data_IF_435736587751
#
_entry.id   IF_435736587751
#
_cell.length_a   1.000
_cell.length_b   1.000
_cell.length_c   1.000
_cell.angle_alpha   90.00
_cell.angle_beta   90.00
_cell.angle_gamma   90.00
#
_symmetry.space_group_name_H-M   'P 1'
#
loop_
_entity.id
_entity.type
_entity.pdbx_description
1 polymer ?
#
# COMPACT_ATOMS: atom_id res chain seq x y z
N UNK A 1 16.43 9.76 10.49
CA UNK A 1 17.10 9.65 8.69
C UNK A 1 16.68 8.13 8.17
N UNK A 2 15.64 7.76 7.47
CA UNK A 2 15.44 6.25 7.07
C UNK A 2 16.59 6.41 6.74
N UNK A 3 17.62 5.24 6.23
CA UNK A 3 18.75 5.01 5.33
C UNK A 3 17.73 4.71 4.14
N UNK A 4 17.29 4.72 2.94
CA UNK A 4 17.25 3.94 2.11
C UNK A 4 18.16 3.05 1.66
N UNK A 5 17.66 1.97 1.51
CA UNK A 5 18.64 0.92 1.05
C UNK A 5 18.08 0.60 -0.26
N UNK A 6 18.85 0.98 -1.69
CA UNK A 6 18.42 0.05 -2.95
C UNK A 6 18.83 -1.39 -3.01
N UNK A 7 18.08 -2.02 -3.25
CA UNK A 7 18.32 -3.11 -3.50
C UNK A 7 17.82 -3.99 -4.91
N UNK A 8 18.86 -4.06 -5.58
CA UNK A 8 18.33 -4.42 -7.59
C UNK A 8 18.70 -6.18 -6.91
N UNK A 9 17.36 -6.29 -7.49
CA UNK A 9 16.82 -7.51 -7.19
C UNK A 9 17.43 -8.18 -9.09
N UNK A 10 18.90 -9.12 -8.87
CA UNK A 10 19.04 -10.08 -10.12
C UNK A 10 18.76 -11.25 -9.73
N UNK A 11 17.49 -11.45 -9.22
CA UNK A 11 17.12 -13.24 -8.73
C UNK A 11 16.08 -13.69 -8.49
N UNK A 12 15.16 -12.77 -9.10
CA UNK A 12 13.42 -12.98 -9.46
C UNK A 12 12.86 -12.51 -10.64
N UNK A 13 13.92 -11.63 -11.84
CA UNK A 13 13.87 -11.26 -12.42
C UNK A 13 13.71 -11.97 -13.70
N UNK A 14 13.92 -13.13 -13.43
CA UNK A 14 13.11 -13.95 -14.70
C UNK A 14 11.78 -14.05 -15.20
N UNK A 15 11.30 -13.68 -14.11
CA UNK A 15 9.58 -12.93 -14.69
C UNK A 15 9.58 -11.90 -14.73
N UNK A 16 9.45 -11.20 -15.43
CA UNK A 16 8.90 -9.69 -15.73
C UNK A 16 8.95 -8.76 -14.92
N UNK A 17 9.79 -8.49 -14.09
CA UNK A 17 9.51 -7.58 -13.02
C UNK A 17 10.19 -6.14 -13.61
N UNK A 18 9.34 -5.31 -14.04
CA UNK A 18 9.34 -4.16 -14.60
C UNK A 18 10.02 -2.55 -14.18
N UNK A 19 11.17 -3.04 -12.56
CA UNK A 19 11.31 -2.41 -11.94
C UNK A 19 12.23 -3.28 -11.07
N UNK A 20 13.39 -3.69 -11.26
CA UNK A 20 14.34 -4.37 -10.63
C UNK A 20 15.15 -3.21 -9.48
N UNK A 21 14.93 -2.36 -9.70
CA UNK A 21 15.36 -1.87 -8.12
C UNK A 21 14.38 -1.21 -7.04
N UNK A 22 14.73 -2.04 -6.15
CA UNK A 22 14.02 -1.84 -4.88
C UNK A 22 14.38 -0.95 -3.95
N UNK A 23 14.17 -0.55 -3.53
CA UNK A 23 13.67 0.32 -2.02
C UNK A 23 13.20 -0.27 -1.00
N UNK A 24 14.10 -0.67 0.19
CA UNK A 24 13.85 -1.68 1.14
C UNK A 24 14.39 -0.63 3.06
N UNK A 25 13.14 -0.84 3.67
CA UNK A 25 13.72 -0.04 4.78
C UNK A 25 14.44 -0.84 5.52
N UNK A 26 14.79 -1.91 5.84
CA UNK A 26 15.51 -3.16 6.71
C UNK A 26 15.85 -4.35 6.06
N UNK A 27 17.37 -4.65 5.48
CA UNK A 27 17.96 -5.40 4.27
C UNK A 27 19.18 -6.32 5.03
N UNK A 28 18.32 -7.42 5.86
CA UNK A 28 18.90 -8.55 6.37
C UNK A 28 19.55 -9.56 5.10
N UNK A 29 20.42 -10.21 5.09
CA UNK A 29 21.60 -10.53 3.94
C UNK A 29 22.30 -11.42 4.92
N UNK A 30 22.36 -12.72 4.92
CA UNK A 30 23.15 -13.76 4.84
C UNK A 30 23.81 -13.74 7.06
N UNK A 31 22.23 -12.93 7.12
CA UNK A 31 22.71 -12.89 8.61
C UNK A 31 22.00 -15.10 9.43
N UNK A 32 22.69 -14.61 10.48
CA UNK A 32 22.67 -16.37 11.00
C UNK A 32 22.01 -15.73 12.67
N UNK A 33 21.18 -16.35 13.38
CA UNK A 33 20.57 -16.68 14.51
C UNK A 33 20.40 -15.43 15.25
N UNK A 34 20.23 -14.42 14.40
CA UNK A 34 19.59 -12.77 15.21
C UNK A 34 17.97 -12.68 15.26
N UNK A 35 17.90 -11.94 16.26
CA UNK A 35 17.35 -11.76 16.95
C UNK A 35 16.58 -10.22 17.10
N UNK A 36 15.80 -9.64 16.15
CA UNK A 36 15.32 -8.32 16.55
C UNK A 36 13.88 -7.73 17.23
N UNK A 37 14.15 -7.30 18.63
CA UNK A 37 12.54 -7.35 18.85
C UNK A 37 12.80 -5.38 19.23
N UNK A 38 11.46 -5.18 18.45
CA UNK A 38 11.19 -4.11 18.27
C UNK A 38 10.42 -3.38 19.61
N UNK A 39 10.25 -4.07 20.63
CA UNK A 39 9.77 -4.04 21.95
C UNK A 39 8.49 -2.87 21.76
N UNK A 40 7.29 -3.49 20.75
CA UNK A 40 6.09 -2.27 20.52
C UNK A 40 6.62 -1.29 19.68
N UNK A 41 7.50 -0.99 19.30
CA UNK A 41 8.19 0.09 17.84
C UNK A 41 7.35 0.33 16.88
N UNK A 42 7.08 1.18 16.32
CA UNK A 42 6.59 1.80 15.03
C UNK A 42 7.63 2.03 14.41
N UNK A 43 7.64 0.91 12.64
CA UNK A 43 8.59 1.74 11.80
C UNK A 43 7.80 2.02 11.09
N UNK A 44 7.81 3.53 10.92
CA UNK A 44 7.55 4.52 10.00
C UNK A 44 8.10 4.49 8.67
N UNK A 45 7.57 4.00 7.45
CA UNK A 45 7.79 3.96 6.44
C UNK A 45 7.80 5.11 5.65
N UNK A 46 9.00 5.78 5.06
CA UNK A 46 8.46 6.92 4.10
C UNK A 46 8.93 7.05 2.80
N UNK A 47 7.99 6.89 2.19
CA UNK A 47 8.19 6.89 0.48
C UNK A 47 7.45 5.07 0.06
N UNK A 48 7.10 4.69 -0.81
CA UNK A 48 6.87 3.51 -1.90
C UNK A 48 8.15 3.03 -1.94
N UNK A 49 8.44 1.69 -0.73
CA UNK A 49 9.35 0.48 0.01
C UNK A 49 8.85 -0.98 0.57
N UNK A 50 9.70 -1.78 -0.13
CA UNK A 50 9.84 -3.22 0.84
C UNK A 50 10.25 -2.62 2.02
N UNK A 51 9.27 -2.92 3.12
CA UNK A 51 9.28 -2.85 4.66
C UNK A 51 10.71 -3.48 4.92
N UNK A 52 10.98 -4.38 4.83
CA UNK A 52 11.81 -5.79 5.25
C UNK A 52 11.97 -6.90 4.21
N UNK A 53 13.36 -6.64 4.53
CA UNK A 53 14.33 -8.27 3.00
C UNK A 53 14.95 -8.95 4.02
N UNK A 54 14.68 -10.00 3.91
CA UNK A 54 15.69 -11.47 4.57
C UNK A 54 15.91 -12.35 3.06
N UNK A 55 17.06 -12.37 2.96
CA UNK A 55 17.95 -12.91 1.69
C UNK A 55 19.06 -13.79 2.15
N UNK A 56 19.01 -14.99 1.84
CA UNK A 56 19.89 -15.96 2.81
C UNK A 56 20.20 -16.49 3.82
N UNK A 57 19.19 -15.84 4.84
CA UNK A 57 19.21 -15.87 6.21
C UNK A 57 18.91 -16.68 6.58
N UNK A 58 19.51 -17.20 7.95
CA UNK A 58 19.16 -18.97 9.01
C UNK A 58 18.81 -18.45 10.33
N UNK A 59 18.23 -18.58 10.83
CA UNK A 59 17.21 -18.97 12.34
C UNK A 59 17.17 -17.35 12.54
N UNK A 60 16.47 -16.98 11.97
CA UNK A 60 15.90 -14.90 12.54
C UNK A 60 14.57 -15.11 12.50
N UNK A 61 14.23 -14.08 13.91
CA UNK A 61 13.22 -13.86 14.62
C UNK A 61 13.20 -12.40 14.85
N UNK A 62 12.03 -12.02 14.03
CA UNK A 62 11.55 -10.34 13.88
C UNK A 62 10.05 -10.36 14.75
N UNK A 63 10.18 -9.67 15.83
CA UNK A 63 8.91 -9.70 16.70
C UNK A 63 8.57 -7.94 17.56
N UNK A 64 7.66 -8.23 17.97
CA UNK A 64 6.89 -7.04 18.37
C UNK A 64 7.25 -5.77 18.06
N UNK A 65 6.67 -5.54 16.64
CA UNK A 65 6.67 -4.02 16.20
C UNK A 65 5.58 -4.07 15.05
N UNK A 66 5.51 -2.50 14.70
CA UNK A 66 4.40 -2.14 14.13
C UNK A 66 5.18 -1.24 12.65
N UNK A 67 4.54 -2.21 11.50
CA UNK A 67 4.60 -1.46 10.36
C UNK A 67 3.98 -0.38 9.50
N UNK A 68 4.65 0.79 9.66
CA UNK A 68 3.31 2.04 8.82
C UNK A 68 3.82 2.76 7.95
N UNK A 69 3.20 3.78 7.51
CA UNK A 69 3.82 4.44 6.11
C UNK A 69 3.13 5.86 6.61
N UNK A 70 4.27 6.90 6.38
CA UNK A 70 4.14 8.11 6.78
C UNK A 70 2.82 8.55 5.66
N UNK A 71 2.85 8.46 4.38
CA UNK A 71 2.13 8.45 3.70
C UNK A 71 1.98 7.00 2.66
N UNK A 72 0.59 6.53 2.91
CA UNK A 72 0.40 5.09 2.35
C UNK A 72 -0.24 5.23 0.89
N UNK A 73 0.43 4.44 0.27
CA UNK A 73 0.15 3.86 -1.03
C UNK A 73 -1.22 3.42 -1.36
N UNK A 74 -2.03 3.41 -0.40
CA UNK A 74 -3.40 3.08 -0.34
C UNK A 74 -3.73 4.61 -0.58
N UNK A 75 -5.06 5.07 -1.37
CA UNK A 75 -5.81 6.10 -0.40
C UNK A 75 -7.40 5.76 -0.31
N UNK A 76 -7.89 6.39 0.76
CA UNK A 76 -9.34 6.09 0.66
C UNK A 76 -10.28 7.25 0.49
N UNK A 77 -11.64 7.13 0.03
CA UNK A 77 -12.30 8.27 0.23
C UNK A 77 -13.74 7.09 0.84
N UNK A 78 -14.80 8.28 1.45
CA UNK A 78 -16.36 7.63 1.61
C UNK A 78 -16.91 8.30 0.58
N UNK A 79 -17.92 8.06 0.84
CA UNK A 79 -19.33 8.74 -0.55
C UNK A 79 -19.86 9.31 0.51
N UNK A 80 -20.39 10.46 0.59
CA UNK A 80 -20.84 11.23 1.25
C UNK A 80 -22.51 11.45 0.65
N UNK A 81 -22.53 11.59 -0.59
CA UNK A 81 -23.44 12.08 -1.42
C UNK A 81 -23.46 11.51 -2.52
N UNK A 82 -24.77 10.88 -3.47
CA UNK A 82 -24.17 10.78 -4.85
C UNK A 82 -25.93 11.20 -5.52
N UNK A 83 -25.21 11.85 -6.97
CA UNK A 83 -26.26 12.00 -8.00
C UNK A 83 -25.97 11.56 -9.16
N UNK A 84 -26.79 11.59 -10.22
CA UNK A 84 -26.74 10.90 -11.38
C UNK A 84 -25.52 10.91 -12.10
N UNK A 85 -24.55 11.69 -12.20
CA UNK A 85 -23.14 11.90 -12.99
C UNK A 85 -22.09 12.65 -11.73
N UNK A 86 -22.59 12.35 -10.21
CA UNK A 86 -21.09 13.16 -9.43
C UNK A 86 -21.87 11.92 -8.02
N UNK A 87 -20.38 11.80 -7.43
CA UNK A 87 -20.27 11.62 -5.90
C UNK A 87 -19.57 12.96 -5.31
N UNK A 88 -20.01 13.13 -4.41
CA UNK A 88 -19.30 13.48 -3.33
C UNK A 88 -18.94 12.83 -2.19
N UNK A 89 -17.38 12.91 -2.22
CA UNK A 89 -16.54 12.09 -1.04
C UNK A 89 -16.00 13.08 -0.10
N UNK A 90 -15.59 12.14 0.79
CA UNK A 90 -14.92 12.60 1.80
C UNK A 90 -13.49 11.45 1.64
N UNK A 91 -12.42 12.59 1.78
CA UNK A 91 -10.59 12.11 1.42
C UNK A 91 -10.34 11.91 2.81
N UNK A 92 -9.69 10.61 3.33
CA UNK A 92 -9.24 9.94 4.07
C UNK A 92 -7.58 10.99 4.54
N UNK A 93 -7.54 11.52 6.11
CA UNK A 93 -6.64 12.35 6.10
C UNK A 93 -5.37 12.21 5.91
N UNK A 94 -4.91 10.61 6.19
CA UNK A 94 -3.61 9.64 5.15
C UNK A 94 -3.48 9.94 3.78
N UNK A 95 -4.28 10.15 3.07
CA UNK A 95 -4.62 10.33 1.54
C UNK A 95 -4.04 11.59 0.86
N UNK A 96 -3.19 11.73 0.15
CA UNK A 96 -2.56 13.17 -0.26
C UNK A 96 -3.37 12.86 -1.59
N UNK A 97 -3.87 14.52 -2.28
CA UNK A 97 -4.61 14.51 -3.40
C UNK A 97 -3.98 15.66 -3.68
N UNK A 98 -4.15 16.07 -5.20
CA UNK A 98 -3.71 17.19 -5.96
C UNK A 98 -4.60 17.45 -6.82
N UNK A 99 -5.41 18.69 -6.84
CA UNK A 99 -6.34 18.38 -8.24
C UNK A 99 -5.37 19.71 -9.48
N UNK A 100 -5.14 18.83 -10.35
CA UNK A 100 -4.66 19.71 -11.65
C UNK A 100 -5.20 19.36 -13.08
N UNK A 101 -5.19 20.48 -13.70
CA UNK A 101 -6.42 20.65 -14.84
C UNK A 101 -8.04 19.84 -14.44
N UNK A 102 -8.36 20.06 -13.15
CA UNK A 102 -9.43 19.53 -12.82
C UNK A 102 -9.20 18.09 -12.76
N UNK A 103 -8.18 17.52 -13.11
CA UNK A 103 -8.61 15.81 -12.55
C UNK A 103 -7.75 15.41 -10.99
N UNK A 104 -7.94 14.78 -11.04
CA UNK A 104 -7.67 14.30 -9.52
C UNK A 104 -6.69 13.24 -9.69
N UNK A 105 -5.27 13.44 -9.23
CA UNK A 105 -4.28 12.76 -8.31
C UNK A 105 -3.83 12.74 -7.26
N UNK A 106 -3.30 11.43 -6.81
CA UNK A 106 -2.98 11.04 -5.66
C UNK A 106 -2.00 10.52 -5.57
N UNK A 107 -0.80 11.26 -4.47
CA UNK A 107 0.37 11.35 -4.57
C UNK A 107 0.90 11.13 -3.43
N UNK A 108 2.20 10.82 -3.18
CA UNK A 108 3.26 10.61 -2.03
C UNK A 108 4.47 10.42 -1.76
N UNK A 109 4.99 10.08 -1.36
CA UNK A 109 6.62 10.19 -0.71
C UNK A 109 7.43 9.52 -2.34
N UNK A 110 7.92 9.85 -3.49
CA UNK A 110 7.91 9.08 -4.83
C UNK A 110 7.09 8.11 -5.20
N UNK A 111 5.84 8.79 -5.47
CA UNK A 111 4.73 8.26 -5.93
C UNK A 111 3.78 9.11 -6.40
N UNK A 112 2.99 8.77 -7.54
CA UNK A 112 1.83 9.45 -7.84
C UNK A 112 0.91 8.26 -8.98
N UNK A 113 -0.60 7.96 -8.66
CA UNK A 113 -1.73 7.57 -9.79
C UNK A 113 -2.71 8.53 -9.44
N UNK A 114 -3.84 8.45 -10.97
CA UNK A 114 -5.15 9.33 -10.86
C UNK A 114 -5.55 8.14 -10.94
N UNK A 115 -5.95 6.99 -11.74
CA UNK A 115 -6.43 5.87 -11.52
C UNK A 115 -6.25 4.44 -10.91
N UNK A 116 -6.62 4.02 -10.18
CA UNK A 116 -6.44 2.82 -9.09
C UNK A 116 -7.37 1.65 -9.33
N UNK A 117 -6.75 0.37 -9.15
CA UNK A 117 -7.49 -0.65 -8.33
C UNK A 117 -8.03 -0.52 -7.28
N UNK A 118 -9.28 -0.42 -7.06
CA UNK A 118 -10.36 -0.73 -5.77
C UNK A 118 -11.07 -1.47 -5.03
N UNK A 119 -10.72 -1.37 -3.68
CA UNK A 119 -11.31 -2.77 -2.92
C UNK A 119 -12.47 -1.41 -2.49
N UNK A 120 -13.94 -2.13 -2.86
CA UNK A 120 -14.83 -1.48 -1.84
C UNK A 120 -15.58 -2.31 -0.52
N UNK A 121 -15.85 -1.47 0.33
CA UNK A 121 -16.08 -1.20 1.60
C UNK A 121 -17.52 -0.73 2.15
N UNK A 122 -18.90 -1.46 2.25
CA UNK A 122 -19.85 -0.92 2.78
C UNK A 122 -20.25 -0.76 4.33
N UNK A 123 -19.55 0.16 5.15
CA UNK A 123 -19.69 0.33 6.58
C UNK A 123 -20.60 -0.02 7.22
N UNK A 124 -22.06 -0.20 6.46
CA UNK A 124 -23.36 -0.30 7.27
C UNK A 124 -23.33 -1.91 7.33
N UNK A 125 -23.23 -2.74 5.90
CA UNK A 125 -23.12 -4.57 5.78
C UNK A 125 -21.86 -4.94 6.38
N UNK A 126 -21.09 -3.83 6.32
CA UNK A 126 -19.25 -4.44 6.69
C UNK A 126 -19.02 -5.62 5.04
N UNK A 127 -19.45 -5.31 4.15
CA UNK A 127 -19.14 -6.33 2.93
C UNK A 127 -18.10 -5.41 2.44
N UNK A 128 -17.36 -6.44 1.87
CA UNK A 128 -16.29 -5.86 1.24
C UNK A 128 -16.08 -6.54 -0.27
N UNK A 129 -16.36 -5.64 -1.37
CA UNK A 129 -15.96 -6.44 -2.47
C UNK A 129 -14.96 -5.74 -3.39
N UNK A 130 -14.67 -6.19 -4.41
CA UNK A 130 -13.66 -5.25 -5.68
C UNK A 130 -14.41 -4.29 -6.77
N UNK A 131 -13.70 -3.05 -6.62
CA UNK A 131 -14.07 -2.15 -7.53
C UNK A 131 -13.06 -1.88 -8.99
N UNK A 132 -13.34 -2.00 -9.47
CA UNK A 132 -12.28 -1.70 -11.30
C UNK A 132 -12.38 -0.09 -10.91
N UNK A 133 -11.52 0.77 -10.60
CA UNK A 133 -10.61 1.99 -10.86
C UNK A 133 -12.06 3.39 -10.67
N UNK A 134 -12.19 3.32 -9.33
CA UNK A 134 -13.85 3.90 -9.45
C UNK A 134 -13.47 5.69 -9.52
N UNK A 135 -12.19 6.28 -10.12
CA UNK A 135 -11.89 7.16 -10.51
C UNK A 135 -11.72 7.33 -11.98
N UNK A 136 -12.04 5.82 -12.84
CA UNK A 136 -12.23 6.29 -14.44
C UNK A 136 -13.54 7.05 -14.72
N UNK A 137 -13.02 7.76 -15.71
CA UNK A 137 -14.45 8.53 -16.46
C UNK A 137 -14.77 9.77 -15.55
N UNK A 138 -13.66 10.03 -14.85
CA UNK A 138 -14.11 11.46 -14.32
C UNK A 138 -13.84 12.45 -15.03
N UNK A 139 -14.78 13.39 -15.29
CA UNK A 139 -14.97 14.54 -16.08
C UNK A 139 -14.34 15.79 -15.50
N UNK A 140 -14.15 16.28 -14.07
CA UNK A 140 -13.81 16.78 -13.15
C UNK A 140 -13.83 16.35 -12.20
N UNK A 141 -13.24 17.26 -11.40
CA UNK A 141 -12.86 16.92 -10.01
C UNK A 141 -13.17 18.69 -9.30
N UNK A 142 -13.83 18.77 -8.38
CA UNK A 142 -14.02 20.10 -7.62
C UNK A 142 -13.68 20.19 -6.16
N UNK A 143 -12.90 20.86 -5.46
CA UNK A 143 -13.02 20.27 -4.05
C UNK A 143 -13.66 21.56 -3.07
N UNK A 144 -14.76 21.02 -2.43
CA UNK A 144 -15.59 21.74 -1.93
C UNK A 144 -15.42 22.72 -0.71
N UNK A 145 -14.60 21.18 0.13
CA UNK A 145 -13.80 22.62 1.38
C UNK A 145 -13.13 21.26 1.42
N UNK A 146 -11.79 21.37 2.54
CA UNK A 146 -10.80 20.87 2.83
C UNK A 146 -11.11 19.53 2.76
N UNK A 147 -10.77 18.32 2.02
CA UNK A 147 -10.61 17.11 1.62
C UNK A 147 -11.88 16.93 1.62
N UNK A 148 -13.29 17.31 0.70
CA UNK A 148 -14.33 17.21 0.48
C UNK A 148 -14.45 17.23 -1.17
N UNK A 149 -14.43 16.45 -1.40
CA UNK A 149 -14.42 16.49 -3.41
C UNK A 149 -16.01 16.11 -4.21
N UNK A 150 -16.18 17.32 -4.85
CA UNK A 150 -17.05 16.76 -5.85
C UNK A 150 -16.30 15.86 -7.25
N UNK A 151 -16.94 15.34 -7.30
CA UNK A 151 -16.31 14.35 -8.63
C UNK A 151 -17.33 14.02 -9.28
N UNK A 152 -17.10 14.29 -10.19
CA UNK A 152 -18.52 14.73 -11.96
C UNK A 152 -17.91 13.68 -12.74
N UNK A 153 -18.48 12.53 -13.67
CA UNK A 153 -18.46 11.53 -14.09
C UNK A 153 -18.80 11.48 -15.73
N UNK A 154 -18.29 11.03 -16.62
CA UNK A 154 -19.30 10.84 -17.62
C UNK A 154 -19.79 9.72 -17.48
N UNK A 155 -19.64 8.65 -16.71
CA UNK A 155 -20.20 7.41 -16.38
C UNK A 155 -19.93 7.04 -14.97
N UNK A 156 -20.65 7.27 -13.67
CA UNK A 156 -20.42 6.81 -12.53
C UNK A 156 -20.25 5.53 -12.07
N UNK A 157 -19.51 5.65 -11.48
CA UNK A 157 -19.82 4.00 -10.28
C UNK A 157 -20.90 4.03 -9.89
N UNK A 158 -21.25 2.50 -9.89
CA UNK A 158 -22.34 2.07 -8.94
C UNK A 158 -22.12 1.70 -7.41
N UNK A 159 -22.67 2.98 -6.69
CA UNK A 159 -22.40 2.68 -4.94
C UNK A 159 -22.95 3.39 -4.29
N UNK A 160 -23.36 3.26 -2.83
CA UNK A 160 -24.52 3.61 -2.25
C UNK A 160 -23.63 4.57 -1.48
N UNK A 161 -24.53 5.41 -0.47
CA UNK A 161 -23.81 5.86 0.55
C UNK A 161 -23.10 5.32 1.42
N UNK A 162 -21.88 5.86 2.18
CA UNK A 162 -21.09 5.19 2.97
C UNK A 162 -20.17 4.34 2.34
N UNK A 163 -20.01 4.10 1.59
CA UNK A 163 -19.09 3.16 0.14
C UNK A 163 -17.77 3.93 0.17
N UNK A 164 -16.97 3.01 1.07
CA UNK A 164 -15.49 3.45 1.18
C UNK A 164 -14.84 2.96 0.06
N UNK A 165 -14.34 3.97 -0.66
CA UNK A 165 -13.29 3.21 -2.01
C UNK A 165 -11.91 3.19 -1.44
N UNK A 166 -10.91 2.18 -1.03
CA UNK A 166 -9.66 1.94 -0.53
C UNK A 166 -8.63 1.61 -2.07
N UNK A 167 -8.08 2.44 -2.58
CA UNK A 167 -7.42 2.61 -4.40
C UNK A 167 -5.99 2.40 -3.73
N UNK A 168 -5.21 1.67 -4.82
CA UNK A 168 -3.77 2.01 -4.89
C UNK A 168 -4.12 1.92 -6.38
N UNK A 169 -2.41 2.39 -6.36
CA UNK A 169 -1.74 2.25 -8.11
C UNK A 169 -2.29 0.86 -8.34
N UNK A 170 -2.26 0.54 -9.80
CA UNK A 170 -2.38 -0.82 -10.55
C UNK A 170 -1.55 -1.64 -10.05
N UNK A 171 0.01 -0.72 -10.67
CA UNK A 171 1.59 -1.35 -10.16
C UNK A 171 1.40 -1.94 -9.06
N UNK A 172 1.81 -3.10 -9.27
CA UNK A 172 2.62 -4.01 -7.71
C UNK A 172 3.91 -4.40 -7.14
N UNK A 173 4.63 -3.73 -7.10
CA UNK A 173 5.94 -3.80 -7.11
C UNK A 173 6.35 -3.83 -5.35
N UNK A 174 6.35 -3.66 -4.57
CA UNK A 174 6.35 -3.33 -3.19
C UNK A 174 5.95 -4.12 -2.14
N UNK A 175 6.27 -5.49 -1.56
CA UNK A 175 5.47 -6.15 -1.16
C UNK A 175 5.92 -5.92 0.64
N UNK A 176 5.13 -5.95 1.59
CA UNK A 176 5.82 -5.39 3.28
C UNK A 176 6.96 -6.22 3.72
N UNK A 177 6.65 -7.48 3.23
CA UNK A 177 8.17 -8.11 3.43
C UNK A 177 8.45 -9.19 2.71
N UNK A 178 9.54 -9.26 2.48
CA UNK A 178 10.26 -10.44 1.73
C UNK A 178 11.10 -11.25 2.18
N UNK A 179 10.92 -12.63 2.28
CA UNK A 179 12.09 -13.75 2.74
C UNK A 179 12.14 -14.91 1.55
N UNK A 180 13.40 -14.49 1.31
CA UNK A 180 14.20 -14.95 0.31
C UNK A 180 15.40 -15.59 0.07
N UNK A 181 15.21 -17.36 -0.13
CA UNK A 181 16.18 -18.07 0.49
C UNK A 181 16.91 -18.46 1.39
N UNK A 182 15.73 -17.93 2.63
CA UNK A 182 15.94 -18.51 4.09
C UNK A 182 15.52 -19.38 4.32
N UNK A 183 16.00 -20.15 5.82
CA UNK A 183 15.47 -20.86 6.97
C UNK A 183 15.04 -20.74 8.14
N UNK A 184 14.47 -21.45 8.53
CA UNK A 184 14.05 -20.70 10.03
C UNK A 184 13.94 -19.88 10.55
N UNK A 185 12.80 -18.69 10.04
CA UNK A 185 12.38 -17.24 9.84
C UNK A 185 11.00 -17.58 11.00
N UNK A 186 10.97 -16.11 11.73
CA UNK A 186 10.04 -16.52 12.81
C UNK A 186 9.57 -15.18 12.85
N UNK A 187 8.29 -14.80 12.25
CA UNK A 187 7.44 -13.43 12.51
C UNK A 187 6.87 -13.14 13.22
N UNK A 188 6.92 -13.20 14.61
CA UNK A 188 6.13 -12.91 15.60
C UNK A 188 5.61 -10.99 16.43
N UNK A 189 4.50 -11.28 16.30
CA UNK A 189 3.42 -10.00 17.04
C UNK A 189 4.18 -9.10 15.92
N UNK A 190 4.09 -8.89 14.63
CA UNK A 190 4.29 -7.73 14.04
C UNK A 190 2.80 -7.27 12.95
N UNK A 191 2.47 -6.02 13.42
CA UNK A 191 1.68 -5.27 12.53
C UNK A 191 1.61 -4.36 11.25
N UNK A 192 1.26 -5.05 10.18
CA UNK A 192 1.44 -4.44 9.10
C UNK A 192 -0.09 -3.22 8.80
N UNK A 193 -0.04 -1.83 8.34
CA UNK A 193 -1.09 -0.90 8.39
C UNK A 193 -0.50 -0.62 7.00
N UNK A 194 -1.93 -0.43 6.16
CA UNK A 194 -1.99 0.52 4.79
C UNK A 194 -0.59 -0.49 4.07
N UNK A 195 -1.40 -2.06 3.75
CA UNK A 195 -0.99 -2.93 2.78
C UNK A 195 -1.38 -2.28 1.41
N UNK A 196 0.06 -1.70 0.67
CA UNK A 196 -0.22 -1.51 -0.75
C UNK A 196 -0.19 -3.02 -1.85
N UNK A 197 0.21 -3.94 -1.14
CA UNK A 197 0.17 -5.21 -2.17
C UNK A 197 -0.01 -5.94 -0.72
N UNK A 198 0.99 -7.44 -1.26
CA UNK A 198 0.64 -8.30 -0.28
C UNK A 198 2.16 -8.11 0.93
N UNK A 199 1.38 -8.66 2.14
CA UNK A 199 1.61 -8.49 3.66
C UNK A 199 3.28 -9.09 3.27
N UNK A 200 3.22 -10.02 3.63
CA UNK A 200 4.67 -11.27 3.76
C UNK A 200 4.59 -11.95 2.24
N UNK A 201 5.85 -11.61 1.32
CA UNK A 201 5.94 -13.37 0.54
C UNK A 201 7.02 -13.90 1.05
N UNK A 202 7.35 -15.20 0.72
CA UNK A 202 8.34 -16.01 0.74
C UNK A 202 8.67 -16.67 -0.43
N UNK A 203 9.95 -16.86 -0.79
CA UNK A 203 10.56 -17.97 -2.22
C UNK A 203 11.69 -18.16 -1.72
N UNK A 204 11.98 -19.06 -2.06
CA UNK A 204 12.86 -20.48 -1.99
C UNK A 204 13.15 -20.63 -0.65
N UNK A 205 12.59 -20.46 0.53
CA UNK A 205 12.46 -20.82 1.81
C UNK A 205 11.81 -21.88 2.13
N UNK A 206 12.31 -22.04 3.32
CA UNK A 206 11.60 -23.22 4.52
C UNK A 206 11.49 -22.86 5.71
N UNK A 207 10.56 -23.48 6.75
CA UNK A 207 10.42 -23.36 7.65
C UNK A 207 10.18 -21.89 8.22
N UNK A 208 9.12 -21.21 7.54
CA UNK A 208 8.63 -19.64 7.77
C UNK A 208 7.94 -19.78 8.67
N UNK A 209 7.47 -19.10 9.97
CA UNK A 209 6.56 -18.86 10.90
C UNK A 209 6.07 -17.68 11.10
N UNK A 210 4.81 -17.34 10.58
CA UNK A 210 4.29 -16.00 10.61
C UNK A 210 2.72 -15.84 11.79
#
# INVERSE_FOLDING_TARGET
>A
SSQVLYYISNTTSELDDPDPTKHIGLYLNTLKNVTIDGCGSTLLMNGEMTSFVLDKCEGIVLKNFNIDYKHPTQTEVEVLEEGNDYLIVQVHPTSQYRIVNAQLEWYGDGWSFKNGIAQSYDRISEMTWRSWSPMENLLRTVELRPNVLYLQYKEKPQVGLHTIFQMRDSFRDEVSGFVNRSKGILLENINFYYLGNFGVVCQYSENITV
#
